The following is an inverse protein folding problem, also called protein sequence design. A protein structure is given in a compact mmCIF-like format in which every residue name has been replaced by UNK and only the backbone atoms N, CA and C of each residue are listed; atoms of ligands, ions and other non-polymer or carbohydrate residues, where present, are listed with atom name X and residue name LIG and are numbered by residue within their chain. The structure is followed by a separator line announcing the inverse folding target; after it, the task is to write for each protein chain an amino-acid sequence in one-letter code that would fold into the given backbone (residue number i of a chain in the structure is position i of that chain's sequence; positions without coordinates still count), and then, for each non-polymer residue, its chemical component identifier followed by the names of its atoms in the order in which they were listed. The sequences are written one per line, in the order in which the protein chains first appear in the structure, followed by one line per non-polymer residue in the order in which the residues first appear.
data_IF_723246029165
#
_entry.id   IF_723246029165
#
_cell.length_a   1.000
_cell.length_b   1.000
_cell.length_c   1.000
_cell.angle_alpha   90.00
_cell.angle_beta   90.00
_cell.angle_gamma   90.00
#
_symmetry.space_group_name_H-M   'P 1'
#
loop_
_entity.id
_entity.type
_entity.pdbx_description
1 polymer ?
#
# COMPACT_ATOMS: atom_id res chain seq x y z
N UNK A 1 17.33 7.50 13.69
CA UNK A 1 16.75 6.08 13.35
C UNK A 1 18.02 5.49 12.81
N UNK A 2 19.23 5.75 12.03
CA UNK A 2 20.18 4.99 12.76
C UNK A 2 20.48 4.54 14.08
N UNK A 3 20.66 5.32 15.31
CA UNK A 3 20.74 4.91 16.59
C UNK A 3 19.81 3.68 16.61
N UNK A 4 18.57 3.80 15.83
CA UNK A 4 17.81 2.39 16.30
C UNK A 4 17.76 1.14 15.26
N UNK A 5 19.11 1.54 14.89
CA UNK A 5 19.64 0.17 13.68
C UNK A 5 18.82 -0.13 12.25
N UNK A 6 18.02 1.50 12.30
CA UNK A 6 17.27 1.29 11.05
C UNK A 6 18.14 1.55 9.84
N UNK A 7 18.50 1.20 8.69
CA UNK A 7 18.76 1.71 7.16
C UNK A 7 18.15 1.99 6.39
N UNK A 8 18.05 3.10 5.57
CA UNK A 8 17.60 3.93 5.06
C UNK A 8 17.36 5.23 5.06
N UNK A 9 16.48 6.41 4.46
CA UNK A 9 15.99 7.55 4.15
C UNK A 9 14.93 7.22 5.28
N UNK A 10 15.47 7.98 6.65
CA UNK A 10 14.50 8.13 7.88
C UNK A 10 13.84 9.26 7.64
N UNK A 11 12.92 10.07 8.97
CA UNK A 11 12.05 11.19 8.70
C UNK A 11 10.48 11.06 8.97
N UNK A 12 9.99 11.81 8.92
CA UNK A 12 8.22 12.47 9.29
C UNK A 12 7.68 11.53 7.97
N UNK A 13 8.50 11.75 6.85
CA UNK A 13 7.66 11.35 5.68
C UNK A 13 7.45 10.26 5.55
N UNK A 14 8.12 9.18 6.16
CA UNK A 14 8.59 7.53 6.16
C UNK A 14 7.50 7.45 7.29
N UNK A 15 7.78 7.81 8.46
CA UNK A 15 7.04 7.41 9.62
C UNK A 15 5.07 7.99 8.76
N UNK A 16 5.09 8.92 7.95
CA UNK A 16 4.04 9.27 7.79
C UNK A 16 3.31 8.04 6.72
N UNK A 17 3.76 7.55 5.95
CA UNK A 17 3.72 6.46 4.98
C UNK A 17 3.81 5.02 6.07
N UNK A 18 4.60 5.06 6.94
CA UNK A 18 4.21 3.84 7.69
C UNK A 18 2.89 4.17 8.41
N UNK A 19 2.62 5.05 8.92
CA UNK A 19 1.06 5.17 9.51
C UNK A 19 -0.07 5.09 8.46
N UNK A 20 -0.05 5.29 6.87
CA UNK A 20 -1.03 5.66 6.12
C UNK A 20 -1.04 3.89 6.00
N UNK A 21 -0.07 3.15 5.69
CA UNK A 21 0.13 2.03 5.35
C UNK A 21 -0.76 0.59 6.47
N UNK A 22 -0.03 1.38 7.68
CA UNK A 22 -0.45 0.34 8.54
C UNK A 22 -2.47 0.29 9.14
N UNK A 23 -2.67 1.49 8.99
CA UNK A 23 -4.13 1.98 8.68
C UNK A 23 -4.73 1.10 7.79
N UNK A 24 -4.06 1.07 6.43
CA UNK A 24 -5.18 0.87 5.26
C UNK A 24 -5.34 -1.06 5.81
N UNK A 25 -3.61 -1.71 6.08
CA UNK A 25 -3.81 -2.93 6.27
C UNK A 25 -4.68 -3.07 7.33
N UNK A 26 -5.31 -2.44 8.58
CA UNK A 26 -5.80 -2.93 9.53
C UNK A 26 -7.65 -2.67 9.39
N UNK A 27 -8.25 -2.31 8.15
CA UNK A 27 -8.73 -2.36 8.06
C UNK A 27 -9.79 -0.87 7.38
N UNK A 28 -9.05 0.21 8.33
CA UNK A 28 -9.67 1.43 8.80
C UNK A 28 -10.45 1.87 6.93
N UNK A 29 -11.25 2.87 7.07
CA UNK A 29 -11.75 3.43 5.69
C UNK A 29 -11.05 4.73 4.91
N UNK A 30 -10.26 4.42 3.77
CA UNK A 30 -9.82 5.24 3.17
C UNK A 30 -9.96 6.47 3.65
N UNK A 31 -11.36 7.04 3.81
CA UNK A 31 -11.79 7.77 4.32
C UNK A 31 -10.94 8.46 5.48
N UNK A 32 -11.28 8.09 6.62
CA UNK A 32 -10.60 8.35 7.86
C UNK A 32 -9.05 7.95 7.51
N UNK A 33 -8.58 7.61 6.82
CA UNK A 33 -6.89 7.38 6.79
C UNK A 33 -6.65 8.80 6.20
N UNK A 34 -7.42 9.21 5.00
CA UNK A 34 -7.14 10.83 4.42
C UNK A 34 -7.57 11.78 5.68
N UNK A 35 -8.44 11.99 6.84
CA UNK A 35 -8.73 12.42 7.81
C UNK A 35 -7.39 12.66 8.83
N UNK A 36 -6.85 11.70 8.88
CA UNK A 36 -6.23 11.22 9.77
C UNK A 36 -4.65 11.76 9.28
N UNK A 37 -4.36 11.69 8.21
CA UNK A 37 -3.36 12.25 7.62
C UNK A 37 -3.48 13.25 7.04
N UNK A 38 -4.95 14.09 7.16
CA UNK A 38 -4.90 15.94 6.82
C UNK A 38 -4.77 15.58 4.92
N UNK A 39 -5.43 14.90 4.55
CA UNK A 39 -5.45 14.94 2.97
C UNK A 39 -6.56 15.94 2.43
N UNK A 40 -6.02 16.55 1.77
CA UNK A 40 -7.64 17.61 1.24
C UNK A 40 -7.80 16.69 0.15
N UNK A 41 -7.70 16.20 -1.02
CA UNK A 41 -7.39 15.26 -1.84
C UNK A 41 -7.59 13.66 -1.26
N UNK A 42 -8.65 12.79 -1.44
CA UNK A 42 -9.06 11.57 -0.89
C UNK A 42 -7.91 10.62 -2.33
N UNK A 43 -7.78 11.23 -2.85
CA UNK A 43 -6.71 9.97 -3.96
C UNK A 43 -5.18 10.34 -3.70
N UNK A 44 -4.66 11.49 -2.90
CA UNK A 44 -3.17 10.89 -2.53
C UNK A 44 -3.39 10.23 -1.19
N UNK A 45 -4.75 9.35 -0.75
CA UNK A 45 -4.44 8.24 0.03
C UNK A 45 -4.36 7.09 -0.42
N UNK A 46 -4.77 7.20 -1.89
CA UNK A 46 -4.98 5.85 -2.50
C UNK A 46 -3.45 5.05 -3.02
N UNK A 47 -2.31 5.69 -2.26
CA UNK A 47 -0.94 5.49 -2.43
C UNK A 47 -0.48 4.16 -1.20
N UNK A 48 -1.57 4.43 -0.06
CA UNK A 48 -1.34 3.53 0.64
C UNK A 48 -1.91 2.75 0.62
N UNK A 49 -3.31 2.11 -0.20
CA UNK A 49 -3.58 0.83 -0.52
C UNK A 49 -3.13 0.02 -1.21
N UNK A 50 -2.13 0.44 -2.39
CA UNK A 50 -1.25 -0.11 -3.10
C UNK A 50 -0.12 -0.56 -1.92
N UNK A 51 0.18 -0.41 -0.90
CA UNK A 51 1.18 -0.79 0.27
C UNK A 51 0.62 -1.89 0.61
N UNK A 52 -1.04 -2.11 0.89
CA UNK A 52 -1.44 -3.41 1.31
C UNK A 52 -1.39 -4.76 0.44
N UNK A 53 -0.49 -5.31 0.38
CA UNK A 53 -0.21 -6.33 -0.53
C UNK A 53 -0.62 -8.25 0.23
N UNK A 54 -1.15 -7.59 1.66
CA UNK A 54 -2.01 -8.57 1.73
C UNK A 54 -3.39 -9.21 1.58
N UNK A 55 -4.30 -7.69 1.42
CA UNK A 55 -5.77 -7.80 0.61
C UNK A 55 -5.60 -7.30 -0.42
N UNK A 56 -4.71 -6.77 -1.44
CA UNK A 56 -4.79 -6.76 -2.53
C UNK A 56 -4.75 -8.72 -2.89
N UNK A 57 -3.76 -9.51 -2.99
CA UNK A 57 -3.44 -10.95 -3.33
C UNK A 57 -4.93 -11.33 -3.45
N UNK A 58 -5.96 -11.16 -2.07
CA UNK A 58 -6.91 -11.87 -1.94
C UNK A 58 -8.15 -10.95 -3.04
N UNK A 59 -7.99 -10.20 -3.85
CA UNK A 59 -8.72 -9.34 -4.66
C UNK A 59 -8.01 -10.04 -6.21
N UNK A 60 -7.05 -10.23 -6.20
CA UNK A 60 -6.49 -10.64 -7.90
C UNK A 60 -7.25 -11.51 -8.52
N UNK A 61 -7.69 -11.53 -9.79
CA UNK A 61 -8.59 -12.38 -10.23
C UNK A 61 -7.58 -13.85 -10.62
N UNK A 62 -7.95 -14.89 -10.85
CA UNK A 62 -7.42 -16.01 -11.20
C UNK A 62 -6.94 -16.13 -12.68
N UNK A 63 -5.83 -17.34 -13.18
CA UNK A 63 -5.81 -16.68 -14.67
C UNK A 63 -6.80 -17.78 -15.51
N UNK A 64 -8.00 -17.88 -15.10
CA UNK A 64 -9.00 -18.85 -15.62
C UNK A 64 -9.44 -18.32 -16.74
N UNK A 65 -8.78 -19.03 -18.06
CA UNK A 65 -9.56 -18.72 -19.46
C UNK A 65 -8.28 -17.89 -19.76
N UNK A 66 -7.11 -17.90 -19.13
CA UNK A 66 -5.72 -17.64 -19.54
C UNK A 66 -4.95 -18.27 -20.09
N UNK A 67 -5.15 -18.80 -21.41
CA UNK A 67 -4.03 -19.71 -22.15
C UNK A 67 -2.73 -19.46 -22.07
N UNK A 68 -2.01 -19.68 -21.69
CA UNK A 68 0.07 -19.45 -21.88
C UNK A 68 -0.21 -19.84 -23.57
N UNK A 69 0.61 -18.75 -24.07
CA UNK A 69 1.22 -18.65 -25.17
C UNK A 69 2.48 -19.24 -25.31
N UNK A 70 2.25 -20.14 -26.44
CA UNK A 70 3.39 -20.76 -26.60
C UNK A 70 4.86 -19.95 -27.18
N UNK A 71 5.69 -19.77 -27.04
CA UNK A 71 7.04 -19.09 -27.97
C UNK A 71 6.90 -20.22 -28.71
N UNK A 72 7.11 -19.25 -30.23
CA UNK A 72 7.03 -20.31 -31.48
C UNK A 72 8.76 -20.97 -31.46
N UNK A 73 8.68 -21.75 -31.70
CA UNK A 73 10.19 -22.15 -31.92
C UNK A 73 10.83 -21.79 -33.60
#
# INVERSE_FOLDING_TARGET
MKSAGINGKGGFYQLRRAVGKNLVVAGVPVTTVSQVLGHTDISNTKQYIALDTQNLKVCALDFDGIRPRRWSE
#
